data_IF_499765494816
#
_entry.id   IF_499765494816
#
_cell.length_a   1.000
_cell.length_b   1.000
_cell.length_c   1.000
_cell.angle_alpha   90.00
_cell.angle_beta   90.00
_cell.angle_gamma   90.00
#
_symmetry.space_group_name_H-M   'P 1'
#
loop_
_entity.id
_entity.type
_entity.pdbx_description
1 polymer ?
#
# COMPACT_ATOMS: atom_id res chain seq x y z
N UNK A 1 5.32 51.19 13.48
CA UNK A 1 6.26 51.67 12.60
C UNK A 1 7.31 51.20 11.57
N UNK A 2 6.93 51.29 10.60
CA UNK A 2 7.88 50.47 9.49
C UNK A 2 9.16 51.17 9.55
N UNK A 3 10.16 50.28 9.96
CA UNK A 3 11.78 51.23 9.49
C UNK A 3 12.00 51.48 8.44
N UNK A 4 12.02 52.86 8.19
CA UNK A 4 12.91 53.80 6.89
C UNK A 4 13.29 52.80 5.93
N UNK A 5 14.30 52.01 6.10
CA UNK A 5 15.04 51.04 5.16
C UNK A 5 13.55 50.07 4.61
N UNK A 6 12.59 49.79 5.18
CA UNK A 6 11.59 48.92 4.24
C UNK A 6 11.09 49.46 3.56
N UNK A 7 10.57 50.65 3.80
CA UNK A 7 9.72 52.30 3.13
C UNK A 7 10.56 52.32 1.98
N UNK A 8 12.06 52.06 2.12
CA UNK A 8 12.53 52.62 0.74
C UNK A 8 12.69 51.68 0.07
N UNK A 9 13.11 50.06 0.58
CA UNK A 9 13.21 48.90 -0.23
C UNK A 9 11.60 48.72 -1.11
N UNK A 10 10.56 49.13 -0.35
CA UNK A 10 9.20 48.85 -0.95
C UNK A 10 9.18 49.78 -2.30
N UNK A 11 9.53 51.29 -1.90
CA UNK A 11 9.72 51.98 -3.00
C UNK A 11 10.38 52.49 -4.07
N UNK A 12 11.31 51.22 -4.21
CA UNK A 12 12.57 51.22 -4.81
C UNK A 12 12.24 49.82 -5.95
N UNK A 13 10.99 48.49 -5.16
CA UNK A 13 10.81 47.69 -5.58
C UNK A 13 9.59 47.88 -6.95
N UNK A 14 8.43 49.10 -6.29
CA UNK A 14 7.57 49.56 -6.80
C UNK A 14 7.95 50.55 -8.02
N UNK A 15 9.22 51.10 -8.19
CA UNK A 15 9.77 51.86 -9.32
C UNK A 15 10.21 51.02 -10.20
N UNK A 16 10.23 49.87 -10.16
CA UNK A 16 10.56 48.99 -11.41
C UNK A 16 9.46 47.67 -11.31
N UNK A 17 8.29 48.25 -11.13
CA UNK A 17 7.28 46.64 -10.82
C UNK A 17 7.39 46.10 -11.91
N UNK A 18 7.40 46.27 -13.80
CA UNK A 18 7.61 45.23 -14.61
C UNK A 18 8.67 43.76 -14.28
N UNK A 19 9.90 44.33 -13.88
CA UNK A 19 11.15 43.30 -13.49
C UNK A 19 10.75 42.79 -12.22
N UNK A 20 10.09 43.47 -11.25
CA UNK A 20 10.17 42.34 -10.06
C UNK A 20 8.99 41.63 -10.40
N UNK A 21 7.93 41.69 -11.10
CA UNK A 21 6.96 41.03 -11.14
C UNK A 21 6.80 39.72 -12.45
N UNK A 22 8.11 39.99 -13.14
CA UNK A 22 8.75 38.85 -13.66
C UNK A 22 9.53 38.12 -13.18
N UNK A 23 10.80 38.23 -12.30
CA UNK A 23 10.93 37.77 -11.07
C UNK A 23 10.85 36.60 -10.09
N UNK A 24 9.10 37.31 -9.43
CA UNK A 24 8.48 36.78 -8.66
C UNK A 24 7.64 35.56 -9.25
N UNK A 25 7.14 35.94 -10.36
CA UNK A 25 6.41 35.00 -11.42
C UNK A 25 7.46 33.81 -11.71
N UNK A 26 8.32 34.25 -12.16
CA UNK A 26 9.18 33.09 -12.43
C UNK A 26 9.97 31.87 -11.04
N UNK A 27 10.04 32.66 -10.02
CA UNK A 27 10.02 31.58 -9.00
C UNK A 27 8.86 31.32 -8.64
N UNK A 28 7.86 31.97 -8.77
CA UNK A 28 6.84 30.67 -8.31
C UNK A 28 5.81 29.73 -9.31
N UNK A 29 6.83 29.84 -10.11
CA UNK A 29 6.42 28.93 -11.39
C UNK A 29 7.45 27.81 -11.21
N UNK A 30 8.86 28.15 -10.89
CA UNK A 30 10.16 27.13 -10.40
C UNK A 30 9.47 26.05 -9.12
N UNK A 31 8.70 27.17 -8.28
CA UNK A 31 8.71 26.75 -7.04
C UNK A 31 7.35 25.10 -6.96
N UNK A 32 6.26 25.99 -7.69
CA UNK A 32 5.15 25.44 -8.09
C UNK A 32 5.36 23.94 -8.71
N UNK A 33 6.25 23.86 -9.68
CA UNK A 33 6.96 22.36 -10.21
C UNK A 33 7.42 21.61 -9.58
N UNK A 34 8.43 22.04 -8.52
CA UNK A 34 8.69 21.13 -8.00
C UNK A 34 8.00 20.75 -6.27
N UNK A 35 7.02 21.55 -6.04
CA UNK A 35 6.28 21.37 -4.96
C UNK A 35 5.49 20.03 -5.42
N UNK A 36 4.54 20.15 -6.86
CA UNK A 36 3.65 19.13 -7.67
C UNK A 36 4.26 18.10 -7.97
N UNK A 37 5.64 17.96 -7.90
CA UNK A 37 6.26 16.68 -8.32
C UNK A 37 6.38 15.99 -7.03
N UNK A 38 6.29 16.61 -5.92
CA UNK A 38 6.63 15.89 -4.61
C UNK A 38 5.22 15.73 -4.30
N UNK A 39 4.08 16.34 -4.63
CA UNK A 39 2.64 15.90 -4.16
C UNK A 39 2.32 14.56 -5.22
N UNK A 40 2.46 14.76 -6.40
CA UNK A 40 2.54 13.29 -7.10
C UNK A 40 2.95 11.98 -6.54
N UNK A 41 4.35 12.53 -6.46
CA UNK A 41 5.38 11.30 -5.80
C UNK A 41 4.31 10.75 -4.50
N UNK A 42 3.91 11.88 -3.79
CA UNK A 42 3.53 10.99 -2.52
C UNK A 42 2.14 10.87 -2.45
N UNK A 43 1.23 11.34 -3.46
CA UNK A 43 0.35 10.38 -3.96
C UNK A 43 0.39 9.42 -4.59
N UNK A 44 1.26 8.86 -5.29
CA UNK A 44 1.35 7.77 -5.76
C UNK A 44 1.59 6.69 -4.42
N UNK A 45 2.66 7.17 -3.78
CA UNK A 45 3.33 6.37 -2.42
C UNK A 45 2.11 5.95 -1.43
N UNK A 46 1.14 6.52 -1.45
CA UNK A 46 0.07 6.94 -1.02
C UNK A 46 -1.14 6.04 -1.48
N UNK A 47 -1.50 6.18 -2.74
CA UNK A 47 -2.15 5.30 -3.14
C UNK A 47 -1.88 3.73 -3.19
N UNK A 48 -0.34 3.28 -3.78
CA UNK A 48 -0.01 2.67 -3.71
C UNK A 48 0.43 1.77 -2.05
N UNK A 49 0.47 2.47 -0.97
CA UNK A 49 0.23 1.80 0.29
C UNK A 49 -0.94 1.89 0.98
N UNK A 50 -2.09 2.23 0.42
CA UNK A 50 -2.99 2.40 0.72
C UNK A 50 -3.86 0.90 0.37
N UNK A 51 -3.40 0.77 -0.88
CA UNK A 51 -3.59 -0.62 -1.65
C UNK A 51 -3.09 -1.64 -0.79
N UNK A 52 -1.39 -1.66 0.01
CA UNK A 52 -1.06 -2.83 0.88
C UNK A 52 -1.88 -3.04 1.90
N UNK A 53 -2.08 -1.75 2.35
CA UNK A 53 -2.97 -1.72 4.04
C UNK A 53 -4.37 -2.77 3.63
N UNK A 54 -4.71 -2.31 2.72
CA UNK A 54 -6.25 -2.73 2.47
C UNK A 54 -6.31 -3.68 1.68
N UNK A 55 -5.08 -5.10 1.16
CA UNK A 55 -5.10 -6.16 0.94
C UNK A 55 -4.09 -6.85 1.72
N UNK A 56 -3.86 -6.54 2.43
CA UNK A 56 -2.76 -7.20 3.76
C UNK A 56 -3.65 -7.27 4.82
N UNK A 57 -4.35 -6.45 5.32
CA UNK A 57 -4.84 -5.99 6.76
C UNK A 57 -3.91 -6.17 7.98
N UNK A 58 -3.92 -6.35 8.88
CA UNK A 58 -3.08 -5.98 10.30
C UNK A 58 -2.22 -6.73 10.64
N UNK A 59 -1.64 -7.57 9.26
CA UNK A 59 -0.25 -8.63 9.48
C UNK A 59 1.11 -8.21 9.36
N UNK A 60 1.47 -8.32 10.67
CA UNK A 60 3.01 -8.23 11.34
C UNK A 60 3.64 -9.56 10.26
N UNK A 61 3.22 -10.47 10.69
CA UNK A 61 4.17 -11.77 10.18
C UNK A 61 3.17 -12.76 9.61
N UNK A 62 3.84 -13.82 8.71
CA UNK A 62 3.27 -14.69 8.09
C UNK A 62 4.47 -15.72 7.93
N UNK A 63 3.84 -17.01 8.30
CA UNK A 63 4.62 -18.21 8.24
C UNK A 63 4.12 -19.38 7.32
N UNK A 64 5.66 -19.34 6.26
CA UNK A 64 5.09 -20.23 5.49
C UNK A 64 6.28 -21.13 5.01
N UNK A 65 6.03 -22.20 4.32
CA UNK A 65 7.22 -23.23 4.38
C UNK A 65 8.39 -22.87 3.08
N UNK A 66 9.22 -23.72 3.46
CA UNK A 66 9.95 -23.60 2.55
C UNK A 66 9.68 -24.22 1.07
N UNK A 67 10.01 -23.47 -0.07
CA UNK A 67 10.04 -23.83 -1.70
C UNK A 67 10.72 -25.68 -1.69
N UNK A 68 10.20 -26.58 -1.56
CA UNK A 68 11.46 -27.48 -1.70
C UNK A 68 11.99 -27.71 -3.05
N UNK A 69 11.11 -27.56 -4.17
CA UNK A 69 11.03 -27.66 -5.56
C UNK A 69 10.21 -26.18 -6.86
N UNK A 70 11.18 -26.06 -7.43
CA UNK A 70 10.12 -24.81 -8.31
C UNK A 70 10.27 -23.12 -8.03
N UNK A 71 10.06 -22.33 -8.87
CA UNK A 71 10.44 -20.99 -8.63
C UNK A 71 9.14 -20.65 -8.16
N UNK A 72 9.97 -19.27 -7.33
CA UNK A 72 9.05 -18.61 -5.88
C UNK A 72 7.38 -18.28 -6.43
N UNK A 73 7.55 -17.71 -7.86
CA UNK A 73 6.03 -17.60 -8.76
C UNK A 73 5.32 -17.98 -8.72
N UNK A 74 5.79 -19.79 -9.11
CA UNK A 74 4.72 -20.60 -9.19
C UNK A 74 4.58 -22.03 -8.57
N UNK A 75 5.56 -22.28 -7.45
CA UNK A 75 5.35 -23.54 -7.02
C UNK A 75 4.30 -23.59 -5.68
N UNK A 76 4.12 -24.62 -5.78
CA UNK A 76 3.37 -24.53 -4.41
C UNK A 76 3.59 -25.33 -3.03
N UNK A 77 3.33 -24.11 -2.18
CA UNK A 77 4.21 -24.81 -1.00
C UNK A 77 3.16 -26.04 0.15
N UNK A 78 4.43 -26.24 0.81
CA UNK A 78 3.32 -27.44 1.33
C UNK A 78 2.91 -27.00 2.75
N UNK A 79 1.96 -27.40 3.00
CA UNK A 79 0.89 -27.13 4.57
C UNK A 79 2.43 -26.69 5.10
N UNK A 80 1.63 -25.69 6.43
CA UNK A 80 2.77 -25.99 7.95
C UNK A 80 2.18 -26.70 8.88
N UNK A 81 2.48 -26.93 9.70
CA UNK A 81 1.96 -27.77 10.79
C UNK A 81 0.80 -26.90 11.37
N UNK A 82 -0.51 -27.49 11.86
CA UNK A 82 -1.50 -26.69 12.60
C UNK A 82 -1.01 -26.69 13.87
N UNK A 83 -0.04 -27.55 14.59
CA UNK A 83 0.22 -27.27 16.08
C UNK A 83 0.85 -25.92 16.16
N UNK A 84 1.74 -25.66 14.76
CA UNK A 84 2.42 -23.90 14.99
C UNK A 84 1.18 -22.81 15.29
N UNK A 85 0.12 -22.83 15.46
CA UNK A 85 -0.88 -22.32 15.42
C UNK A 85 -1.05 -21.34 17.13
N UNK A 86 -1.00 -22.65 17.81
CA UNK A 86 -0.85 -22.48 19.70
C UNK A 86 0.50 -22.44 19.99
N UNK A 87 1.19 -22.97 19.37
CA UNK A 87 2.71 -22.67 19.37
C UNK A 87 3.32 -21.08 19.19
N UNK A 88 2.74 -20.42 18.15
CA UNK A 88 3.37 -18.77 17.61
C UNK A 88 1.61 -18.07 19.08
N UNK A 89 0.86 -18.46 18.81
CA UNK A 89 -0.23 -17.86 19.78
C UNK A 89 0.12 -17.68 21.15
N UNK A 90 1.36 -18.56 21.95
CA UNK A 90 1.89 -18.23 23.12
C UNK A 90 2.93 -17.87 23.41
N UNK A 91 3.41 -17.01 21.60
CA UNK A 91 4.38 -15.97 21.99
C UNK A 91 3.97 -14.44 22.90
N UNK A 92 5.10 -14.01 23.59
CA UNK A 92 4.51 -12.77 24.08
C UNK A 92 4.73 -11.98 23.41
N UNK A 93 3.42 -10.80 22.95
CA UNK A 93 3.41 -9.79 22.09
C UNK A 93 2.46 -10.42 20.72
N UNK A 94 1.74 -11.73 20.55
CA UNK A 94 1.30 -11.82 19.71
C UNK A 94 -0.51 -11.78 20.20
N UNK A 95 -1.34 -10.86 19.20
CA UNK A 95 -2.43 -10.79 19.56
C UNK A 95 -3.50 -11.81 19.39
N UNK A 96 -3.16 -11.92 17.70
CA UNK A 96 -4.47 -12.89 16.60
C UNK A 96 -3.46 -13.83 16.23
N UNK A 97 -4.02 -14.97 15.63
CA UNK A 97 -3.30 -15.85 14.84
C UNK A 97 -4.39 -16.53 13.88
N UNK A 98 -4.10 -16.53 12.94
CA UNK A 98 -5.45 -17.28 11.77
C UNK A 98 -4.61 -18.23 10.49
N UNK A 99 -5.42 -18.83 9.95
CA UNK A 99 -4.67 -20.05 9.32
C UNK A 99 -5.32 -19.91 7.78
N UNK A 100 -3.63 -19.32 7.07
CA UNK A 100 -4.79 -18.96 5.72
C UNK A 100 -4.22 -20.48 4.86
N UNK A 101 -5.43 -20.57 4.37
CA UNK A 101 -5.45 -21.48 3.25
C UNK A 101 -5.48 -21.42 1.98
N UNK A 102 -5.15 -21.28 0.96
CA UNK A 102 -5.33 -21.29 -0.40
C UNK A 102 -4.90 -22.52 -1.58
N UNK A 103 -5.78 -23.03 -1.78
CA UNK A 103 -6.12 -24.45 -2.71
C UNK A 103 -6.83 -23.98 -3.92
N UNK A 104 -6.61 -25.08 -4.96
CA UNK A 104 -7.46 -24.69 -5.81
C UNK A 104 -8.45 -25.21 -5.91
N UNK A 105 -9.78 -24.85 -5.96
CA UNK A 105 -10.88 -25.81 -5.30
C UNK A 105 -12.10 -25.38 -6.67
N UNK A 106 -12.59 -26.36 -7.14
CA UNK A 106 -13.94 -26.67 -8.07
C UNK A 106 -15.15 -26.90 -7.50
N UNK A 107 -16.34 -26.16 -8.04
CA UNK A 107 -17.42 -25.77 -7.30
C UNK A 107 -18.30 -26.73 -8.30
N UNK A 108 -18.45 -28.01 -7.57
CA UNK A 108 -19.64 -29.40 -8.46
C UNK A 108 -20.99 -28.78 -8.56
N UNK A 109 -21.45 -29.00 -9.88
CA UNK A 109 -22.87 -28.21 -9.96
C UNK A 109 -23.89 -29.62 -9.49
N UNK A 110 -25.20 -29.18 -9.39
CA UNK A 110 -26.13 -30.60 -8.87
C UNK A 110 -26.29 -31.39 -9.85
N UNK A 111 -25.85 -31.08 -11.05
CA UNK A 111 -25.49 -32.32 -12.40
C UNK A 111 -24.07 -32.98 -12.21
N UNK A 112 -23.35 -33.17 -10.90
CA UNK A 112 -21.99 -33.43 -10.72
C UNK A 112 -21.09 -33.27 -11.91
N UNK A 113 -21.31 -31.77 -12.82
CA UNK A 113 -20.36 -31.30 -13.50
C UNK A 113 -19.64 -30.17 -12.63
N UNK A 114 -18.04 -29.96 -12.83
CA UNK A 114 -17.22 -28.89 -12.21
C UNK A 114 -18.02 -27.66 -12.94
N UNK A 115 -18.11 -26.85 -12.43
CA UNK A 115 -17.81 -25.40 -12.30
C UNK A 115 -17.15 -24.99 -13.48
N UNK A 116 -17.51 -24.59 -14.58
CA UNK A 116 -16.32 -24.38 -16.08
C UNK A 116 -16.03 -22.62 -15.79
N UNK A 117 -15.23 -21.90 -15.01
CA UNK A 117 -14.47 -21.01 -14.58
C UNK A 117 -13.59 -20.12 -16.03
N UNK A 118 -13.73 -19.26 -16.60
CA UNK A 118 -12.95 -18.65 -17.35
C UNK A 118 -11.72 -18.67 -17.17
N UNK A 119 -11.12 -18.77 -15.53
CA UNK A 119 -9.68 -18.71 -14.86
C UNK A 119 -9.42 -19.49 -13.73
N UNK A 120 -8.47 -19.63 -13.27
CA UNK A 120 -8.54 -20.58 -12.30
C UNK A 120 -9.09 -20.53 -10.88
N UNK A 121 -10.14 -21.23 -10.70
CA UNK A 121 -10.69 -21.29 -9.51
C UNK A 121 -9.90 -21.53 -7.83
N UNK A 122 -9.83 -21.14 -7.00
CA UNK A 122 -9.47 -21.14 -5.98
C UNK A 122 -10.38 -21.11 -4.93
N UNK A 123 -9.60 -21.89 -3.68
CA UNK A 123 -10.60 -21.68 -2.68
C UNK A 123 -9.52 -21.12 -1.29
N UNK A 124 -10.35 -20.16 -0.60
CA UNK A 124 -9.65 -19.54 0.63
C UNK A 124 -10.31 -20.01 2.30
N UNK A 125 -9.18 -20.33 3.10
CA UNK A 125 -9.43 -20.14 4.16
C UNK A 125 -10.58 -18.27 4.12
N UNK A 126 -11.72 -18.59 5.27
CA UNK A 126 -12.66 -17.16 5.30
C UNK A 126 -13.00 -16.98 6.51
N UNK A 127 -12.85 -15.83 7.28
CA UNK A 127 -13.10 -16.28 9.24
C UNK A 127 -14.27 -15.34 9.49
N UNK A 128 -14.77 -14.37 8.11
CA UNK A 128 -15.42 -13.22 8.83
C UNK A 128 -15.16 -12.14 8.08
N UNK A 129 -15.65 -10.89 8.46
CA UNK A 129 -15.15 -9.37 8.09
C UNK A 129 -13.94 -8.62 9.43
N UNK A 130 -13.76 -9.75 10.37
CA UNK A 130 -12.95 -9.09 11.75
C UNK A 130 -11.89 -10.51 11.66
N UNK A 131 -11.63 -11.19 10.58
CA UNK A 131 -10.88 -11.93 10.18
C UNK A 131 -9.43 -11.12 9.76
N UNK A 132 -8.15 -11.36 10.31
CA UNK A 132 -6.96 -11.00 10.11
C UNK A 132 -6.54 -10.52 8.29
N UNK A 133 -7.10 -11.37 7.52
CA UNK A 133 -7.58 -10.91 5.90
C UNK A 133 -8.01 -9.64 5.54
N UNK A 134 -9.08 -9.37 6.68
CA UNK A 134 -9.68 -8.21 6.15
C UNK A 134 -11.65 -8.78 5.76
#
# INVERSE_FOLDING_TARGET
MASPVLRLTIRGVLARKFRVLLTAFAIVLGVAFVSGAFMLTDSVKGAINGLFDELQGDVDLEVRSRIAFGDEATAQRDPVPDSLVAAIGAVPGVDRVEVNILRQATIIKKNGKPLQTSGPSFGIAWYGSDGLDG
#
